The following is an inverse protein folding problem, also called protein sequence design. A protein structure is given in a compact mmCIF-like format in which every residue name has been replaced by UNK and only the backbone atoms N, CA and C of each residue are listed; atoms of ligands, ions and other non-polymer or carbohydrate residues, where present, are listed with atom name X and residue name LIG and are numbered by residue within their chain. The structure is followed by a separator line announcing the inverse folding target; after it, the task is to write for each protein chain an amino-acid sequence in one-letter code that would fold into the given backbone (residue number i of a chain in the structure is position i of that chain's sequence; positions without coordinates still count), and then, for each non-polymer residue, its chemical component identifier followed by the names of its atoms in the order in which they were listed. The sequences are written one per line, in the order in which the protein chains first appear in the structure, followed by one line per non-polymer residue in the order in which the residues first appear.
data_IF_185980272469
#
_entry.id   IF_185980272469
#
_cell.length_a   1.000
_cell.length_b   1.000
_cell.length_c   1.000
_cell.angle_alpha   90.00
_cell.angle_beta   90.00
_cell.angle_gamma   90.00
#
_symmetry.space_group_name_H-M   'P 1'
#
loop_
_entity.id
_entity.type
_entity.pdbx_description
1 polymer ?
#
# COMPACT_ATOMS: atom_id res chain seq x y z
N UNK A 1 -6.37 -16.08 -17.07
CA UNK A 1 -5.86 -15.89 -15.63
C UNK A 1 -5.61 -16.69 -14.93
N UNK A 2 -4.82 -16.73 -13.94
CA UNK A 2 -4.44 -18.21 -13.35
C UNK A 2 -4.75 -17.40 -11.86
N UNK A 3 -5.80 -18.27 -10.98
CA UNK A 3 -5.87 -17.83 -9.42
C UNK A 3 -5.62 -19.00 -8.57
N UNK A 4 -4.57 -18.75 -8.03
CA UNK A 4 -4.25 -19.88 -6.88
C UNK A 4 -5.32 -19.48 -5.49
N UNK A 5 -6.32 -20.43 -5.41
CA UNK A 5 -7.32 -20.43 -4.19
C UNK A 5 -6.66 -21.53 -2.84
N UNK A 6 -6.21 -20.81 -1.91
CA UNK A 6 -6.17 -21.36 -0.48
C UNK A 6 -7.86 -22.49 -0.52
N UNK A 7 -7.33 -23.46 0.11
CA UNK A 7 -8.30 -24.46 0.19
C UNK A 7 -8.79 -24.19 1.73
N UNK A 8 -10.14 -23.03 1.58
CA UNK A 8 -10.79 -22.68 2.96
C UNK A 8 -12.07 -22.69 2.11
N UNK A 9 -12.68 -23.07 2.81
CA UNK A 9 -14.44 -23.12 2.34
C UNK A 9 -14.91 -21.97 1.84
N UNK A 10 -14.66 -21.81 0.49
CA UNK A 10 -15.16 -20.56 0.34
C UNK A 10 -16.67 -20.25 0.34
N UNK A 11 -17.34 -19.61 1.95
CA UNK A 11 -18.68 -19.54 2.07
C UNK A 11 -19.23 -18.19 0.86
N UNK A 12 -20.34 -19.07 -0.01
CA UNK A 12 -21.46 -18.26 -1.01
C UNK A 12 -20.83 -17.29 -1.80
N UNK A 13 -19.56 -16.49 -1.59
CA UNK A 13 -19.26 -15.35 -2.73
C UNK A 13 -17.34 -15.39 -2.42
N UNK A 14 -17.34 -15.27 -4.37
CA UNK A 14 -16.10 -15.01 -4.65
C UNK A 14 -16.04 -13.99 -5.71
N UNK A 15 -14.74 -12.57 -4.97
CA UNK A 15 -14.50 -11.41 -5.35
C UNK A 15 -13.51 -11.38 -6.68
N UNK A 16 -13.62 -10.86 -7.61
CA UNK A 16 -12.22 -11.02 -9.00
C UNK A 16 -12.69 -9.49 -9.41
N UNK A 17 -11.32 -9.76 -9.68
CA UNK A 17 -10.92 -8.41 -10.28
C UNK A 17 -10.16 -8.19 -11.30
N UNK A 18 -11.07 -8.30 -12.35
CA UNK A 18 -10.37 -8.63 -13.91
C UNK A 18 -10.12 -7.00 -14.31
N UNK A 19 -8.82 -6.85 -15.46
CA UNK A 19 -8.12 -6.02 -15.86
C UNK A 19 -8.31 -6.16 -17.56
N UNK A 20 -9.63 -5.36 -17.85
CA UNK A 20 -9.68 -5.42 -19.21
C UNK A 20 -8.94 -4.88 -20.36
N UNK A 21 -9.08 -4.96 -21.42
CA UNK A 21 -8.14 -4.15 -22.30
C UNK A 21 -7.73 -3.07 -22.70
N UNK A 22 -9.22 -1.90 -22.02
CA UNK A 22 -8.82 -0.57 -21.67
C UNK A 22 -7.87 -0.39 -20.50
N UNK A 23 -7.70 -1.33 -19.76
CA UNK A 23 -6.49 -1.23 -18.58
C UNK A 23 -7.77 -0.82 -17.32
N UNK A 24 -8.92 -0.68 -17.58
CA UNK A 24 -9.97 -0.79 -16.11
C UNK A 24 -9.82 -1.44 -15.50
N UNK A 25 -10.43 -1.74 -13.86
CA UNK A 25 -10.39 -3.00 -13.38
C UNK A 25 -11.59 -3.20 -13.19
N UNK A 26 -12.32 -4.30 -13.56
CA UNK A 26 -13.58 -4.92 -13.49
C UNK A 26 -13.97 -5.53 -12.02
N UNK A 27 -14.70 -4.94 -11.00
CA UNK A 27 -15.01 -6.25 -9.89
C UNK A 27 -16.25 -6.89 -10.08
N UNK A 28 -16.18 -8.44 -10.38
CA UNK A 28 -17.10 -9.29 -9.95
C UNK A 28 -17.41 -9.98 -8.88
N UNK A 29 -18.50 -9.91 -8.28
CA UNK A 29 -18.90 -11.09 -7.48
C UNK A 29 -19.64 -11.97 -8.09
N UNK A 30 -18.84 -13.51 -8.20
CA UNK A 30 -19.18 -14.53 -7.88
C UNK A 30 -19.93 -15.15 -6.84
N UNK A 31 -21.40 -15.32 -7.10
CA UNK A 31 -22.40 -16.29 -6.03
C UNK A 31 -22.07 -17.37 -6.47
N UNK A 32 -21.69 -18.66 -5.48
CA UNK A 32 -22.31 -20.06 -5.23
C UNK A 32 -23.64 -20.30 -5.13
N UNK A 33 -24.15 -21.42 -5.58
CA UNK A 33 -24.83 -22.06 -4.13
C UNK A 33 -24.39 -23.33 -3.92
N UNK A 34 -24.54 -22.70 -2.91
CA UNK A 34 -23.89 -23.80 -1.96
C UNK A 34 -22.31 -24.18 -1.30
N UNK A 35 -21.94 -24.53 -0.51
CA UNK A 35 -20.04 -24.78 -0.18
C UNK A 35 -19.89 -25.63 -1.81
N UNK A 36 -18.64 -25.06 -2.08
CA UNK A 36 -17.89 -25.82 -3.22
C UNK A 36 -16.21 -25.99 -2.80
N UNK A 37 -16.50 -27.24 -2.10
CA UNK A 37 -14.96 -27.86 -2.06
C UNK A 37 -13.86 -27.91 -2.30
N UNK A 38 -12.71 -26.56 -2.52
CA UNK A 38 -11.87 -27.21 -2.76
C UNK A 38 -10.94 -27.98 -2.29
N UNK A 39 -10.41 -28.31 -3.16
CA UNK A 39 -9.16 -29.79 -2.99
C UNK A 39 -7.97 -29.32 -3.10
N UNK A 40 -6.97 -29.25 -2.30
CA UNK A 40 -5.29 -29.20 -2.35
C UNK A 40 -4.94 -29.73 -3.44
N UNK A 41 -4.10 -28.86 -4.33
CA UNK A 41 -3.59 -29.61 -5.89
C UNK A 41 -4.33 -29.96 -6.80
N UNK A 42 -5.74 -29.92 -6.49
CA UNK A 42 -6.59 -29.65 -7.96
C UNK A 42 -6.70 -28.63 -8.59
N UNK A 43 -6.64 -28.62 -10.11
CA UNK A 43 -6.80 -27.07 -10.77
C UNK A 43 -8.87 -27.48 -11.24
N UNK A 44 -9.19 -26.11 -10.70
CA UNK A 44 -10.76 -26.16 -11.18
C UNK A 44 -10.64 -25.19 -12.56
N UNK A 45 -10.82 -25.86 -13.74
CA UNK A 45 -11.34 -24.98 -14.69
C UNK A 45 -12.72 -24.78 -15.01
N UNK A 46 -13.03 -23.19 -14.80
CA UNK A 46 -14.15 -22.74 -14.92
C UNK A 46 -14.15 -21.52 -15.90
N UNK A 47 -15.29 -21.34 -16.98
CA UNK A 47 -15.29 -20.75 -18.03
C UNK A 47 -16.36 -20.05 -17.74
N UNK A 48 -15.32 -18.52 -17.23
CA UNK A 48 -16.69 -17.19 -16.78
C UNK A 48 -17.05 -16.51 -18.34
N UNK A 49 -17.60 -16.36 -18.73
CA UNK A 49 -18.41 -15.72 -19.87
C UNK A 49 -19.21 -14.45 -18.98
N UNK A 50 -18.15 -13.48 -19.34
CA UNK A 50 -18.84 -12.02 -19.00
C UNK A 50 -19.89 -11.68 -20.17
N UNK A 51 -20.99 -11.63 -19.91
CA UNK A 51 -21.91 -11.50 -20.65
C UNK A 51 -21.68 -9.85 -21.04
N UNK A 52 -22.20 -9.21 -22.09
CA UNK A 52 -21.75 -7.88 -22.54
C UNK A 52 -22.25 -6.45 -21.64
N UNK A 53 -21.26 -5.88 -21.17
CA UNK A 53 -21.72 -4.53 -20.59
C UNK A 53 -23.17 -4.08 -20.55
N UNK A 54 -24.10 -4.48 -20.21
CA UNK A 54 -25.28 -3.43 -20.32
C UNK A 54 -24.71 -1.93 -19.11
N UNK A 55 -25.04 -0.95 -19.92
CA UNK A 55 -24.01 0.55 -19.66
C UNK A 55 -24.39 0.61 -17.68
N UNK A 56 -24.68 -0.13 -17.03
CA UNK A 56 -24.77 0.20 -15.91
C UNK A 56 -24.45 0.38 -15.05
N UNK A 57 -23.18 0.81 -15.32
CA UNK A 57 -22.13 1.14 -14.20
C UNK A 57 -22.45 3.14 -14.52
N UNK A 58 -22.44 3.48 -13.42
CA UNK A 58 -23.05 5.15 -13.52
C UNK A 58 -21.53 5.22 -13.81
N UNK A 59 -21.59 6.27 -14.80
CA UNK A 59 -20.27 7.39 -15.15
C UNK A 59 -19.26 7.89 -13.86
N UNK A 60 -18.53 7.61 -13.78
CA UNK A 60 -17.45 8.20 -12.33
C UNK A 60 -17.51 9.59 -12.82
N UNK A 61 -18.02 10.14 -11.43
CA UNK A 61 -17.64 11.48 -11.33
C UNK A 61 -16.33 12.13 -11.25
N UNK A 62 -16.08 13.23 -12.29
CA UNK A 62 -15.09 13.99 -12.69
C UNK A 62 -14.56 15.01 -11.74
N UNK A 63 -13.33 14.83 -10.92
CA UNK A 63 -13.14 15.76 -10.58
C UNK A 63 -11.55 16.46 -11.30
N UNK A 64 -12.30 17.26 -11.64
CA UNK A 64 -10.53 18.10 -12.26
C UNK A 64 -10.64 19.64 -11.90
N UNK A 65 -9.76 20.64 -12.09
CA UNK A 65 -9.11 21.75 -11.60
C UNK A 65 -10.36 22.80 -11.44
N UNK A 66 -11.56 22.15 -12.13
CA UNK A 66 -12.76 23.52 -12.03
C UNK A 66 -14.07 23.19 -11.05
N UNK A 67 -14.11 21.35 -10.48
CA UNK A 67 -14.65 20.82 -9.68
C UNK A 67 -14.33 22.10 -8.31
N UNK A 68 -15.52 22.61 -7.73
CA UNK A 68 -16.06 23.23 -6.80
C UNK A 68 -16.57 22.43 -5.47
N UNK A 69 -16.41 22.56 -4.07
CA UNK A 69 -15.98 22.08 -2.86
C UNK A 69 -17.67 22.34 -3.10
N UNK A 70 -18.69 21.20 -2.89
CA UNK A 70 -20.01 21.45 -2.51
C UNK A 70 -20.14 20.14 -0.82
N UNK A 71 -20.61 20.94 -0.20
CA UNK A 71 -21.30 20.83 1.32
C UNK A 71 -22.26 19.26 1.30
N UNK A 72 -21.78 18.26 1.83
CA UNK A 72 -22.73 17.19 2.50
C UNK A 72 -23.81 17.17 3.10
N UNK A 73 -24.43 17.12 3.01
CA UNK A 73 -26.20 17.20 3.93
C UNK A 73 -25.72 16.50 5.94
N UNK A 74 -25.64 17.47 6.72
CA UNK A 74 -25.14 17.41 8.07
C UNK A 74 -26.37 17.23 8.84
N UNK A 75 -27.60 16.91 8.55
CA UNK A 75 -28.73 16.59 9.00
C UNK A 75 -28.98 14.91 9.84
N UNK A 76 -29.52 14.51 10.67
CA UNK A 76 -30.12 13.53 11.36
C UNK A 76 -28.60 12.71 12.04
N UNK A 77 -27.73 13.65 12.69
CA UNK A 77 -26.09 13.37 12.84
C UNK A 77 -25.26 12.49 11.78
N UNK A 78 -25.58 12.63 10.89
CA UNK A 78 -24.94 12.25 9.68
C UNK A 78 -23.06 12.13 10.01
N UNK A 79 -22.30 11.45 9.84
CA UNK A 79 -21.34 11.30 10.00
C UNK A 79 -20.79 10.52 11.49
N UNK A 80 -21.23 10.77 12.24
CA UNK A 80 -21.25 10.07 13.93
C UNK A 80 -21.18 8.66 13.98
N UNK A 81 -21.72 8.01 13.10
CA UNK A 81 -21.68 6.35 13.10
C UNK A 81 -21.53 5.55 11.88
N UNK A 82 -20.92 4.24 11.78
CA UNK A 82 -20.42 4.10 10.70
C UNK A 82 -21.57 3.25 9.94
N UNK A 83 -22.85 3.49 10.35
CA UNK A 83 -24.14 3.04 9.55
C UNK A 83 -24.83 4.17 9.19
N UNK A 84 -24.39 5.56 10.15
CA UNK A 84 -25.08 7.14 9.27
C UNK A 84 -23.93 7.92 9.21
N UNK A 85 -23.07 7.52 7.60
CA UNK A 85 -21.69 8.07 7.36
C UNK A 85 -22.34 9.40 6.80
N UNK A 86 -21.13 10.60 6.63
CA UNK A 86 -21.35 11.31 5.30
C UNK A 86 -21.24 10.69 4.25
N UNK A 87 -21.80 11.08 2.97
CA UNK A 87 -21.45 10.67 1.59
C UNK A 87 -20.83 11.35 1.07
N UNK A 88 -20.01 11.08 0.03
CA UNK A 88 -19.16 11.07 -1.36
C UNK A 88 -20.01 10.78 -2.08
N UNK A 89 -20.81 11.58 -2.49
CA UNK A 89 -21.99 11.12 -3.63
C UNK A 89 -21.49 11.52 -4.98
N UNK A 90 -20.26 13.11 -4.97
CA UNK A 90 -19.92 13.62 -6.20
C UNK A 90 -18.37 13.99 -5.96
N UNK A 91 -17.70 14.42 -7.01
CA UNK A 91 -16.36 15.41 -6.98
C UNK A 91 -16.77 16.58 -6.18
N UNK A 92 -17.45 17.23 -5.98
CA UNK A 92 -17.90 17.80 -5.56
C UNK A 92 -17.87 18.09 -3.82
N UNK A 93 -18.37 16.97 -3.18
CA UNK A 93 -18.41 16.40 -1.58
C UNK A 93 -16.56 16.03 -1.48
N UNK A 94 -16.51 15.83 -2.56
CA UNK A 94 -14.95 14.63 -2.55
C UNK A 94 -13.58 16.05 -2.45
N UNK A 95 -14.17 17.36 -3.07
CA UNK A 95 -13.41 18.77 -2.40
C UNK A 95 -13.29 19.48 -1.77
N UNK A 96 -15.05 19.35 -1.23
CA UNK A 96 -15.21 19.45 -0.10
C UNK A 96 -14.36 19.11 1.41
N UNK A 97 -14.67 17.72 1.41
CA UNK A 97 -13.53 17.31 2.32
C UNK A 97 -12.10 17.21 2.46
N UNK A 98 -11.66 17.42 0.93
CA UNK A 98 -10.24 18.08 0.46
C UNK A 98 -10.25 19.54 1.13
N UNK A 99 -11.05 20.67 0.98
CA UNK A 99 -11.06 21.91 1.35
C UNK A 99 -11.49 22.03 3.32
N UNK A 100 -11.81 21.35 3.50
CA UNK A 100 -12.55 21.60 5.15
C UNK A 100 -11.06 21.12 5.83
N UNK A 101 -10.57 19.61 5.74
CA UNK A 101 -9.28 19.06 6.06
C UNK A 101 -8.28 19.99 5.90
N UNK A 102 -7.81 20.26 4.82
CA UNK A 102 -6.90 21.96 4.70
C UNK A 102 -6.92 23.09 5.45
N UNK A 103 -8.34 23.51 5.24
CA UNK A 103 -8.54 24.33 6.76
C UNK A 103 -8.37 24.20 8.32
N UNK A 104 -8.23 22.83 8.53
CA UNK A 104 -7.71 22.32 9.78
C UNK A 104 -8.79 21.64 10.50
N UNK A 105 -10.21 21.16 9.89
CA UNK A 105 -11.03 20.77 10.74
C UNK A 105 -10.37 19.17 9.88
N UNK A 106 -10.27 18.20 11.23
CA UNK A 106 -9.48 16.90 11.13
C UNK A 106 -10.57 15.92 11.27
N UNK A 107 -11.88 16.08 11.48
CA UNK A 107 -12.84 15.25 11.52
C UNK A 107 -12.93 13.85 12.10
N UNK A 108 -12.13 14.30 13.44
CA UNK A 108 -11.96 13.03 14.50
C UNK A 108 -12.99 12.46 14.45
N UNK A 109 -13.24 11.23 15.01
CA UNK A 109 -14.10 10.02 15.25
C UNK A 109 -15.53 10.26 14.02
N UNK A 110 -15.45 10.97 12.82
CA UNK A 110 -16.37 10.91 11.91
C UNK A 110 -16.24 10.01 11.36
N UNK A 111 -17.33 9.89 10.48
CA UNK A 111 -17.53 8.47 8.94
C UNK A 111 -17.84 8.76 7.86
N UNK A 112 -16.98 8.71 7.06
CA UNK A 112 -17.27 8.83 5.93
C UNK A 112 -17.26 7.55 4.89
N UNK A 113 -18.48 7.66 3.77
CA UNK A 113 -18.24 6.74 2.96
C UNK A 113 -18.67 7.05 1.47
N UNK A 114 -17.77 6.75 0.38
CA UNK A 114 -17.81 7.02 -1.05
C UNK A 114 -18.93 6.14 -1.52
N UNK A 115 -19.62 6.91 -2.22
CA UNK A 115 -20.78 6.10 -3.30
C UNK A 115 -20.96 6.07 -4.79
N UNK A 116 -20.25 6.90 -5.08
CA UNK A 116 -19.34 6.49 -6.55
C UNK A 116 -18.06 6.65 -7.05
N UNK A 117 -17.40 6.32 -8.22
CA UNK A 117 -16.78 6.20 -8.96
C UNK A 117 -16.14 7.59 -8.88
N UNK A 118 -14.91 8.05 -8.84
CA UNK A 118 -14.29 9.13 -9.26
C UNK A 118 -13.10 8.82 -10.01
N UNK A 119 -13.03 10.13 -11.24
CA UNK A 119 -11.77 9.72 -12.08
C UNK A 119 -11.29 11.41 -12.12
N UNK A 120 -9.87 11.13 -11.80
CA UNK A 120 -9.12 11.95 -11.22
C UNK A 120 -8.52 12.58 -12.31
N UNK A 121 -8.60 13.99 -13.15
CA UNK A 121 -8.04 14.25 -14.06
C UNK A 121 -7.87 16.13 -13.96
N UNK A 122 -7.70 16.38 -12.60
CA UNK A 122 -6.83 18.09 -12.12
C UNK A 122 -5.32 17.53 -12.41
N UNK A 123 -4.69 18.70 -12.98
CA UNK A 123 -3.01 18.59 -12.94
C UNK A 123 -2.22 18.08 -11.97
N UNK A 124 -3.32 18.82 -10.70
CA UNK A 124 -2.54 18.39 -9.03
C UNK A 124 -3.24 18.09 -8.30
N UNK A 125 -2.98 16.99 -7.53
CA UNK A 125 -4.25 16.53 -6.57
C UNK A 125 -3.60 16.78 -5.27
N UNK A 126 -4.52 17.29 -4.13
CA UNK A 126 -4.30 17.78 -3.05
C UNK A 126 -4.42 16.60 -2.53
N UNK A 127 -3.85 15.75 -1.09
CA UNK A 127 -4.09 14.73 -0.37
C UNK A 127 -5.10 14.76 0.48
N UNK A 128 -6.08 14.49 0.90
CA UNK A 128 -6.91 14.32 2.26
C UNK A 128 -5.67 14.30 3.36
N UNK A 129 -5.61 15.31 4.04
CA UNK A 129 -4.43 15.15 5.28
C UNK A 129 -3.27 16.28 4.73
N UNK A 130 -2.99 16.97 4.14
CA UNK A 130 -1.95 17.33 3.71
C UNK A 130 -0.57 17.03 4.88
N UNK A 131 -0.76 17.43 6.02
CA UNK A 131 0.44 17.73 7.24
C UNK A 131 0.41 17.37 8.28
N UNK A 132 0.72 16.79 9.48
CA UNK A 132 0.81 16.63 10.88
C UNK A 132 0.08 17.76 11.78
N UNK A 133 -0.06 18.75 10.67
CA UNK A 133 -0.56 20.18 11.08
C UNK A 133 -1.75 20.08 10.92
N UNK A 134 -2.39 19.36 10.09
CA UNK A 134 -3.93 19.80 9.19
C UNK A 134 -3.43 18.00 8.86
N UNK A 135 -3.95 17.14 9.51
CA UNK A 135 -4.12 15.88 9.20
C UNK A 135 -5.65 15.22 8.93
N UNK A 136 -6.07 14.25 8.22
CA UNK A 136 -7.41 14.09 8.10
C UNK A 136 -7.38 12.62 9.53
N UNK A 137 -8.45 12.40 10.17
CA UNK A 137 -8.52 11.74 11.32
C UNK A 137 -10.05 11.16 11.85
N UNK A 138 -10.66 11.17 10.90
CA UNK A 138 -11.64 10.29 10.59
C UNK A 138 -11.79 8.59 9.76
N UNK A 139 -12.86 8.05 9.80
CA UNK A 139 -13.05 6.97 9.38
C UNK A 139 -13.30 6.86 7.84
N UNK A 140 -12.96 5.89 6.72
CA UNK A 140 -13.19 6.19 5.55
C UNK A 140 -13.34 4.89 5.03
N UNK A 141 -14.87 4.41 4.13
CA UNK A 141 -14.72 3.55 3.43
C UNK A 141 -15.25 3.60 2.26
N UNK A 142 -14.53 3.09 1.44
CA UNK A 142 -14.17 3.53 -0.14
C UNK A 142 -15.70 2.72 -0.87
N UNK A 143 -16.21 2.20 -0.09
CA UNK A 143 -17.50 1.08 -0.13
C UNK A 143 -17.56 0.52 -1.57
N UNK A 144 -16.29 -0.03 -2.58
CA UNK A 144 -15.77 -0.58 -3.01
C UNK A 144 -15.81 -0.10 -4.15
N UNK A 145 -15.95 1.33 -4.19
CA UNK A 145 -16.05 2.53 -5.30
C UNK A 145 -14.31 2.64 -5.93
N UNK A 146 -14.08 2.98 -6.89
CA UNK A 146 -12.79 3.17 -7.51
C UNK A 146 -12.22 4.69 -7.68
N UNK A 147 -11.37 5.33 -7.35
CA UNK A 147 -10.57 6.12 -7.39
C UNK A 147 -9.88 6.11 -8.71
N UNK A 148 -10.10 6.70 -10.21
CA UNK A 148 -9.16 5.97 -11.04
C UNK A 148 -8.55 7.57 -11.67
N UNK A 149 -7.75 7.94 -12.88
CA UNK A 149 -6.79 8.51 -13.61
C UNK A 149 -5.82 9.20 -12.97
N UNK A 150 -5.14 10.26 -12.77
CA UNK A 150 -3.45 10.25 -12.02
C UNK A 150 -4.10 11.32 -11.15
N UNK A 151 -3.01 10.67 -9.88
CA UNK A 151 -3.12 11.59 -8.69
C UNK A 151 -1.46 12.63 -8.80
N UNK A 152 -1.36 13.40 -9.56
CA UNK A 152 -0.10 14.13 -9.78
C UNK A 152 0.40 14.88 -8.30
N UNK A 153 1.50 15.31 -7.87
CA UNK A 153 1.77 15.88 -6.78
C UNK A 153 3.38 16.30 -6.86
N UNK A 154 3.98 17.14 -5.90
CA UNK A 154 4.74 17.59 -5.56
C UNK A 154 4.95 18.04 -4.36
N UNK A 155 6.02 17.75 -3.81
CA UNK A 155 6.91 18.11 -2.26
C UNK A 155 6.61 19.65 -2.79
N UNK A 156 6.21 20.40 -1.27
CA UNK A 156 6.43 21.50 -0.56
C UNK A 156 5.75 21.39 1.32
N UNK A 157 6.54 22.30 2.06
CA UNK A 157 6.24 22.88 3.32
C UNK A 157 4.96 22.65 3.18
N UNK A 158 3.92 22.38 2.88
CA UNK A 158 2.91 22.38 3.00
C UNK A 158 2.32 20.82 3.13
N UNK A 159 2.59 19.68 1.87
CA UNK A 159 2.46 19.18 1.18
C UNK A 159 3.63 17.63 1.45
N UNK A 160 3.88 17.30 2.41
CA UNK A 160 5.16 16.11 2.41
C UNK A 160 4.70 14.69 2.53
N UNK A 161 3.31 14.68 2.46
CA UNK A 161 3.30 12.98 1.92
C UNK A 161 2.23 12.95 1.18
N UNK A 162 1.80 11.64 0.68
CA UNK A 162 1.61 11.85 -0.49
C UNK A 162 0.57 10.55 -1.20
N UNK A 163 -0.30 10.67 -1.08
CA UNK A 163 -1.46 9.04 -1.78
C UNK A 163 -2.31 10.15 -1.85
N UNK A 164 -3.78 8.77 -1.96
CA UNK A 164 -5.40 10.03 -2.15
C UNK A 164 -5.38 10.10 -0.32
N UNK A 165 -5.24 9.79 0.84
CA UNK A 165 -4.49 10.77 1.70
C UNK A 165 -3.38 10.78 1.95
N UNK A 166 -2.82 12.17 2.17
CA UNK A 166 -1.34 12.67 2.63
C UNK A 166 -1.11 12.02 3.99
N UNK A 167 -1.70 12.82 4.97
CA UNK A 167 -1.78 12.45 6.81
C UNK A 167 -2.32 11.87 7.65
N UNK A 168 -2.30 10.79 8.08
CA UNK A 168 -3.71 10.51 9.02
C UNK A 168 -3.08 10.28 10.40
N UNK A 169 -3.42 10.86 11.39
CA UNK A 169 -3.20 10.56 12.61
C UNK A 169 -5.10 10.09 13.30
N UNK A 170 -4.65 9.86 14.85
CA UNK A 170 -6.06 9.17 15.30
C UNK A 170 -5.51 9.16 16.97
N UNK A 171 -6.44 10.16 17.70
CA UNK A 171 -6.16 9.51 19.47
C UNK A 171 -7.14 8.20 19.75
N UNK A 172 -8.24 8.00 19.15
CA UNK A 172 -8.85 6.88 18.89
C UNK A 172 -8.48 5.74 18.20
N UNK A 173 -9.76 5.00 17.62
CA UNK A 173 -9.23 3.80 16.34
C UNK A 173 -9.77 4.43 15.26
N UNK A 174 -9.09 4.47 13.76
CA UNK A 174 -9.10 4.57 12.87
C UNK A 174 -9.42 3.49 11.95
N UNK A 175 -10.51 3.60 11.26
CA UNK A 175 -10.58 2.35 9.78
C UNK A 175 -10.78 2.93 8.49
N UNK A 176 -10.01 2.42 7.60
CA UNK A 176 -9.80 3.11 6.16
C UNK A 176 -9.75 2.30 5.46
N UNK A 177 -10.91 1.56 5.08
CA UNK A 177 -11.50 0.71 3.95
C UNK A 177 -11.75 0.38 3.05
N UNK A 178 -12.15 -0.39 2.14
CA UNK A 178 -12.78 -0.69 0.86
C UNK A 178 -12.36 0.54 -0.62
N UNK A 179 -11.30 0.99 -0.20
CA UNK A 179 -10.69 1.97 -1.34
C UNK A 179 -9.69 1.24 -2.48
N UNK A 180 -10.40 1.47 -3.75
CA UNK A 180 -9.37 1.05 -4.78
C UNK A 180 -8.88 2.07 -5.39
N UNK A 181 -7.89 2.47 -5.62
CA UNK A 181 -6.67 3.42 -6.18
C UNK A 181 -6.81 2.59 -7.43
N UNK A 182 -7.12 2.77 -8.60
CA UNK A 182 -6.65 2.66 -10.23
C UNK A 182 -6.02 4.03 -11.04
N UNK A 183 -5.08 4.72 -10.22
CA UNK A 183 -4.46 5.53 -10.99
C UNK A 183 -3.43 5.38 -10.97
N UNK A 184 -2.66 6.52 -11.65
CA UNK A 184 -1.52 6.70 -12.27
C UNK A 184 -1.02 7.60 -10.74
N UNK A 185 0.33 7.45 -10.09
CA UNK A 185 0.76 8.24 -8.96
C UNK A 185 2.19 9.46 -9.38
N UNK A 186 2.09 10.60 -9.55
CA UNK A 186 3.00 10.97 -10.05
C UNK A 186 3.88 11.84 -8.62
N UNK A 187 4.60 11.35 -7.93
CA UNK A 187 5.00 12.62 -7.27
C UNK A 187 6.68 12.84 -7.45
N UNK A 188 6.81 14.45 -7.52
CA UNK A 188 8.11 14.99 -7.60
C UNK A 188 8.69 15.31 -6.47
N UNK A 189 9.71 15.11 -5.88
CA UNK A 189 10.15 15.46 -4.37
C UNK A 189 12.17 16.42 -4.78
N UNK A 190 11.80 17.73 -3.84
CA UNK A 190 12.91 18.55 -4.21
C UNK A 190 13.11 18.92 -3.06
N UNK A 191 13.94 18.70 -1.64
CA UNK A 191 14.17 19.09 -0.40
C UNK A 191 15.30 20.18 -0.61
N UNK A 192 14.72 21.38 -0.13
CA UNK A 192 15.38 22.67 -0.26
C UNK A 192 17.10 21.91 0.60
N UNK A 193 18.11 22.15 0.10
CA UNK A 193 19.81 21.93 0.43
C UNK A 193 19.71 22.52 2.23
N UNK A 194 20.51 21.54 3.07
CA UNK A 194 20.62 21.12 4.59
C UNK A 194 19.02 21.19 5.36
N UNK A 195 18.04 20.94 4.76
CA UNK A 195 16.93 20.82 5.15
C UNK A 195 16.85 18.83 5.80
N UNK A 196 16.03 18.69 7.29
CA UNK A 196 16.64 17.89 7.35
C UNK A 196 14.63 17.16 7.63
N UNK A 197 14.23 15.89 6.86
CA UNK A 197 12.87 15.51 6.96
C UNK A 197 12.51 14.46 7.82
N UNK A 198 11.92 14.59 8.49
CA UNK A 198 11.49 13.06 9.11
C UNK A 198 11.11 12.45 9.01
N UNK A 199 10.95 11.14 8.22
CA UNK A 199 9.61 10.09 7.53
C UNK A 199 8.41 10.81 6.62
N UNK A 200 9.27 10.92 5.52
CA UNK A 200 8.22 11.11 4.13
C UNK A 200 7.62 9.74 3.95
N UNK A 201 6.05 9.95 3.21
CA UNK A 201 5.81 8.91 3.30
C UNK A 201 4.86 9.03 1.81
N UNK A 202 5.26 7.85 0.56
CA UNK A 202 3.92 8.02 -0.97
C UNK A 202 3.49 6.75 -0.68
N UNK A 203 2.62 6.56 -0.71
CA UNK A 203 1.66 5.74 -1.07
C UNK A 203 0.27 5.68 -1.91
N UNK A 204 -0.14 4.58 -2.60
CA UNK A 204 -1.30 4.90 -3.37
C UNK A 204 -2.96 5.20 -2.33
N UNK A 205 -2.62 4.45 -1.40
CA UNK A 205 -3.99 5.40 -0.61
C UNK A 205 -3.79 5.91 0.78
N UNK A 206 -2.43 5.70 1.24
CA UNK A 206 -1.90 6.31 2.85
C UNK A 206 -0.53 7.38 2.29
N UNK A 207 0.02 8.13 2.07
CA UNK A 207 0.69 8.59 2.13
C UNK A 207 2.04 8.43 3.94
N UNK A 208 1.18 9.07 4.67
CA UNK A 208 1.72 8.43 6.04
C UNK A 208 0.83 8.67 7.22
N UNK A 209 0.69 7.07 8.15
CA UNK A 209 -0.51 7.23 8.96
C UNK A 209 0.02 6.50 10.49
N UNK A 210 0.66 7.59 11.02
CA UNK A 210 1.25 7.70 11.98
C UNK A 210 -0.04 7.74 13.23
N UNK A 211 -0.40 6.64 13.91
CA UNK A 211 -1.55 5.86 14.69
C UNK A 211 -1.24 4.43 14.92
N UNK A 212 -1.26 3.84 15.85
CA UNK A 212 -1.02 2.18 16.48
C UNK A 212 -2.73 1.73 16.08
N UNK A 213 -3.76 3.17 16.45
CA UNK A 213 -4.74 2.37 15.88
C UNK A 213 -5.87 2.55 14.56
N UNK A 214 -4.83 2.71 13.57
CA UNK A 214 -4.85 3.07 12.19
C UNK A 214 -5.12 1.44 12.04
N UNK A 215 -6.14 0.90 11.12
CA UNK A 215 -6.46 -0.07 10.62
C UNK A 215 -6.53 0.11 9.31
N UNK A 216 -6.03 -0.44 8.60
CA UNK A 216 -6.24 0.09 6.76
C UNK A 216 -6.47 -1.91 6.33
N UNK A 217 -8.15 -1.68 5.68
CA UNK A 217 -8.84 -2.97 5.27
C UNK A 217 -8.86 -2.90 4.19
N UNK A 218 -8.78 -3.83 2.89
CA UNK A 218 -9.38 -4.32 1.75
C UNK A 218 -8.86 -3.04 0.92
N UNK A 219 -7.89 -2.61 0.89
CA UNK A 219 -7.68 -1.53 -0.05
C UNK A 219 -6.57 -2.05 -1.19
N UNK A 220 -7.02 -1.63 -1.95
CA UNK A 220 -6.00 -1.78 -3.45
C UNK A 220 -5.67 -0.79 -4.22
N UNK A 221 -4.27 -0.82 -4.55
CA UNK A 221 -3.47 0.15 -5.23
C UNK A 221 -3.51 -0.38 -7.05
N UNK A 222 -3.53 -0.20 -8.14
CA UNK A 222 -3.65 -0.59 -9.37
C UNK A 222 -2.86 0.53 -10.18
N UNK A 223 -1.57 0.79 -11.17
CA UNK A 223 -1.54 1.55 -11.57
C UNK A 223 0.06 1.53 -11.72
N UNK A 224 0.31 2.93 -11.95
CA UNK A 224 1.70 2.91 -12.37
C UNK A 224 2.08 4.01 -10.75
N UNK A 225 3.26 3.73 -10.40
CA UNK A 225 3.87 4.44 -9.33
C UNK A 225 5.25 5.74 -9.85
N UNK A 226 5.43 6.65 -10.10
CA UNK A 226 6.42 7.12 -10.46
C UNK A 226 6.92 7.99 -9.53
N UNK A 227 7.95 8.14 -8.69
CA UNK A 227 8.88 9.05 -7.59
C UNK A 227 10.15 9.39 -8.40
N UNK A 228 10.14 10.56 -8.54
CA UNK A 228 10.99 11.18 -8.67
C UNK A 228 11.38 12.34 -7.88
N UNK A 229 13.01 12.00 -7.38
CA UNK A 229 13.70 13.11 -6.41
C UNK A 229 14.95 13.92 -7.00
N UNK A 230 14.76 14.77 -6.33
CA UNK A 230 16.19 15.70 -6.17
C UNK A 230 16.80 15.11 -4.62
N UNK A 231 17.51 15.81 -4.11
CA UNK A 231 18.30 15.20 -2.61
C UNK A 231 17.70 15.36 -1.77
N UNK A 232 17.22 13.87 -0.99
CA UNK A 232 16.87 13.49 0.12
C UNK A 232 17.71 14.37 1.62
N UNK A 233 18.91 14.32 1.29
CA UNK A 233 19.51 15.18 2.35
C UNK A 233 19.81 13.94 3.40
N UNK A 234 19.67 14.37 4.80
CA UNK A 234 19.52 13.37 6.15
C UNK A 234 17.79 12.81 5.96
N UNK A 235 17.18 12.64 5.07
CA UNK A 235 15.60 12.33 5.31
C UNK A 235 15.29 10.67 4.90
N UNK A 236 14.13 10.51 5.85
CA UNK A 236 13.76 8.93 5.69
C UNK A 236 12.64 8.94 4.27
N UNK A 237 12.84 8.13 3.51
CA UNK A 237 11.78 8.36 1.81
C UNK A 237 11.08 7.14 2.41
N UNK A 238 9.46 6.90 2.46
CA UNK A 238 9.01 5.77 2.54
C UNK A 238 7.73 5.39 1.54
N UNK A 239 7.78 4.05 0.90
CA UNK A 239 7.16 4.31 -0.56
C UNK A 239 6.36 2.96 -0.32
N UNK A 240 5.17 2.81 -0.43
CA UNK A 240 4.58 1.64 -0.24
C UNK A 240 3.35 2.10 -1.53
N UNK A 241 2.40 0.51 -2.20
CA UNK A 241 1.92 0.63 -3.17
C UNK A 241 0.18 0.87 -2.28
N UNK A 242 0.46 0.65 -1.13
CA UNK A 242 -0.90 0.91 0.10
C UNK A 242 -0.43 2.25 0.68
N UNK A 243 0.97 2.15 1.63
CA UNK A 243 0.73 3.35 2.89
C UNK A 243 2.70 3.47 2.19
N UNK A 244 2.66 4.72 2.24
CA UNK A 244 4.25 4.83 2.54
C UNK A 244 4.98 4.37 3.77
N UNK A 245 4.53 5.47 5.11
CA UNK A 245 4.99 5.06 6.57
C UNK A 245 3.93 5.23 7.55
N UNK A 246 3.63 4.14 7.98
CA UNK A 246 2.97 3.80 9.09
C UNK A 246 3.37 3.55 10.33
N UNK A 247 2.83 3.20 11.46
CA UNK A 247 2.49 2.35 12.73
C UNK A 247 1.07 1.54 12.34
N UNK A 248 0.06 1.85 11.76
CA UNK A 248 -0.80 1.31 11.97
C UNK A 248 -0.73 -0.63 11.10
N UNK A 249 -2.09 -1.35 11.05
CA UNK A 249 -2.33 -2.65 11.55
C UNK A 249 -2.53 -2.69 9.74
N UNK A 250 -2.22 -3.88 8.54
CA UNK A 250 -2.96 -3.93 7.35
C UNK A 250 -3.66 -5.11 7.37
N UNK A 251 -4.66 -5.26 6.61
CA UNK A 251 -5.43 -6.48 6.31
C UNK A 251 -5.62 -6.40 4.70
N UNK A 252 -5.47 -7.25 4.66
CA UNK A 252 -6.37 -8.23 2.80
C UNK A 252 -6.38 -6.52 1.37
N UNK A 253 -4.79 -6.42 2.07
CA UNK A 253 -4.51 -5.23 0.66
C UNK A 253 -3.98 -5.95 -0.25
N UNK A 254 -4.00 -5.14 -0.95
CA UNK A 254 -3.36 -5.68 -2.68
C UNK A 254 -2.48 -4.19 -3.33
N UNK A 255 -1.74 -4.69 -3.95
CA UNK A 255 -0.62 -3.92 -4.48
C UNK A 255 -0.41 -4.36 -6.63
N UNK A 256 -0.65 -3.80 -7.54
CA UNK A 256 -0.84 -4.88 -8.48
C UNK A 256 -0.41 -3.30 -9.50
N UNK A 257 0.88 -3.43 -10.19
CA UNK A 257 1.64 -2.75 -11.10
C UNK A 257 2.82 -1.88 -11.13
N UNK A 258 2.74 -1.02 -11.00
CA UNK A 258 4.59 -0.96 -11.17
C UNK A 258 4.79 0.49 -10.01
N UNK A 259 5.97 0.27 -9.40
CA UNK A 259 6.63 1.15 -8.29
C UNK A 259 7.85 1.55 -9.18
N UNK A 260 8.38 2.57 -9.26
CA UNK A 260 9.30 3.20 -9.38
C UNK A 260 9.71 4.81 -9.13
N UNK A 261 11.28 3.79 -8.38
CA UNK A 261 11.69 5.24 -7.97
C UNK A 261 12.83 5.48 -8.27
N UNK A 262 13.07 6.58 -8.34
CA UNK A 262 14.28 7.47 -8.81
C UNK A 262 14.22 8.13 -7.28
N UNK A 263 16.06 8.24 -6.62
CA UNK A 263 15.99 8.65 -5.48
C UNK A 263 17.77 9.60 -5.65
N UNK A 264 18.02 10.44 -4.67
CA UNK A 264 19.42 10.68 -4.55
C UNK A 264 19.80 10.89 -2.73
N UNK A 265 20.29 9.99 -2.69
CA UNK A 265 21.35 9.80 -1.28
C UNK A 265 19.81 9.39 -0.57
N UNK A 266 19.52 9.53 1.01
CA UNK A 266 19.08 9.19 2.27
C UNK A 266 18.51 7.62 2.45
N UNK A 267 17.96 7.41 3.56
CA UNK A 267 17.36 6.62 3.79
C UNK A 267 15.93 6.09 3.41
N UNK A 268 15.94 4.50 1.87
CA UNK A 268 15.00 4.27 1.37
C UNK A 268 14.44 3.44 1.46
N UNK A 269 12.98 2.89 1.91
CA UNK A 269 12.35 1.89 2.34
C UNK A 269 10.89 1.88 1.28
N UNK A 270 11.09 0.64 0.79
CA UNK A 270 10.37 0.36 -0.48
C UNK A 270 8.92 -0.67 -0.28
N UNK A 271 8.24 -1.12 -0.46
CA UNK A 271 7.23 -1.92 -0.48
C UNK A 271 6.48 -1.85 -0.64
N UNK A 272 6.09 -3.28 -2.15
CA UNK A 272 4.63 -3.67 -2.25
C UNK A 272 3.70 -3.21 -1.61
N UNK A 273 3.54 -3.47 -0.64
CA UNK A 273 2.14 -2.44 0.53
C UNK A 273 3.01 -1.57 1.12
N UNK A 274 3.53 -1.63 1.73
CA UNK A 274 4.05 -0.92 2.89
C UNK A 274 5.58 -0.34 2.91
N UNK A 275 5.93 0.96 2.33
CA UNK A 275 7.10 1.06 2.58
C UNK A 275 7.89 1.31 3.84
N UNK A 276 7.51 1.72 5.30
CA UNK A 276 8.03 1.92 6.27
C UNK A 276 6.68 1.27 7.71
N UNK A 277 6.90 0.39 8.35
CA UNK A 277 5.91 -0.37 9.19
C UNK A 277 6.43 0.10 10.37
N UNK A 278 6.49 0.80 11.73
CA UNK A 278 7.07 0.71 12.72
C UNK A 278 7.03 0.04 13.79
N UNK A 279 5.53 -0.50 13.94
CA UNK A 279 4.53 -0.76 14.91
C UNK A 279 5.20 -2.43 15.39
N UNK A 280 5.85 -2.60 16.50
CA UNK A 280 6.11 -4.09 16.90
C UNK A 280 4.68 -4.55 17.47
N UNK A 281 3.88 -3.77 17.40
CA UNK A 281 2.35 -4.53 18.35
C UNK A 281 1.23 -5.41 17.22
N UNK A 282 1.23 -4.01 15.88
CA UNK A 282 0.52 -4.61 14.95
C UNK A 282 0.89 -5.37 13.65
N UNK A 283 0.55 -6.14 12.83
CA UNK A 283 0.04 -7.33 12.14
C UNK A 283 -0.08 -6.47 10.68
N UNK A 284 0.62 -7.27 9.56
CA UNK A 284 0.40 -6.53 8.12
C UNK A 284 0.18 -8.22 7.75
N UNK A 285 -1.42 -8.45 7.78
CA UNK A 285 -1.70 -9.99 6.48
C UNK A 285 -2.91 -9.89 5.74
N UNK A 286 -2.43 -11.54 5.13
CA UNK A 286 -3.20 -11.64 3.86
C UNK A 286 -2.82 -10.40 3.10
N UNK A 287 -1.97 -9.83 3.16
CA UNK A 287 -1.64 -8.49 2.09
C UNK A 287 -0.91 -9.57 0.73
N UNK A 288 -1.43 -8.79 -0.40
CA UNK A 288 -0.80 -9.25 -1.68
C UNK A 288 0.04 -8.52 -2.84
N UNK A 289 1.39 -8.66 -3.18
CA UNK A 289 1.53 -7.39 -3.88
C UNK A 289 1.90 -8.43 -5.18
N UNK A 290 1.86 -7.83 -6.23
CA UNK A 290 1.90 -8.45 -7.73
C UNK A 290 2.56 -7.21 -8.42
N UNK A 291 2.52 -6.22 -7.85
CA UNK A 291 3.80 -5.07 -8.48
C UNK A 291 5.10 -5.17 -8.34
N UNK A 292 5.64 -4.98 -10.09
CA UNK A 292 7.28 -4.97 -10.13
C UNK A 292 7.62 -3.56 -9.03
N UNK A 293 8.72 -3.76 -8.38
CA UNK A 293 9.24 -2.60 -8.07
C UNK A 293 10.59 -2.04 -8.49
N UNK A 294 10.59 -1.20 -9.52
CA UNK A 294 11.78 -0.74 -9.27
C UNK A 294 12.72 0.44 -9.17
N UNK A 295 14.51 0.77 -8.66
CA UNK A 295 14.84 1.96 -7.91
C UNK A 295 15.82 2.23 -8.50
N UNK A 296 15.77 3.38 -8.45
CA UNK A 296 17.55 3.88 -8.84
C UNK A 296 17.93 4.94 -7.16
N UNK A 297 19.25 4.96 -6.73
CA UNK A 297 19.58 6.04 -5.90
C UNK A 297 21.05 5.87 -5.91
N UNK A 298 20.84 7.13 -6.86
CA UNK A 298 22.63 7.88 -7.04
C UNK A 298 23.45 8.84 -6.83
N UNK A 299 23.25 8.19 -5.31
CA UNK A 299 23.98 9.21 -4.49
C UNK A 299 23.88 8.33 -3.10
N UNK A 300 25.47 8.66 -2.37
CA UNK A 300 25.66 7.96 -1.23
C UNK A 300 25.08 8.94 0.12
N UNK A 301 24.29 8.02 0.42
CA UNK A 301 23.94 8.38 1.99
C UNK A 301 25.17 8.41 3.09
N UNK A 302 25.54 10.10 3.58
CA UNK A 302 26.15 10.01 4.17
C UNK A 302 25.95 9.47 5.93
N UNK A 303 25.09 8.62 5.89
CA UNK A 303 24.75 8.02 7.18
C UNK A 303 24.86 6.46 6.11
N UNK A 304 24.50 5.28 7.99
CA UNK A 304 24.59 4.01 7.52
C UNK A 304 23.36 3.85 7.36
N UNK A 305 22.72 4.34 6.71
CA UNK A 305 21.44 4.31 6.05
C UNK A 305 21.66 3.02 4.71
N UNK A 306 20.50 2.33 4.70
CA UNK A 306 20.68 1.04 3.61
C UNK A 306 19.45 1.27 3.21
N UNK A 307 18.95 1.38 1.65
CA UNK A 307 17.72 1.09 0.72
C UNK A 307 17.25 -0.08 1.34
N UNK A 308 16.11 -0.35 1.81
CA UNK A 308 15.83 -1.40 2.40
C UNK A 308 14.29 -1.77 1.29
N UNK A 309 14.11 -2.90 0.69
CA UNK A 309 13.54 -3.17 -0.70
C UNK A 309 12.53 -4.29 -0.21
N UNK A 310 11.39 -4.84 -0.12
CA UNK A 310 10.64 -6.00 0.10
C UNK A 310 9.60 -6.00 -0.61
N UNK A 311 8.95 -7.05 -1.10
CA UNK A 311 7.92 -7.17 -1.70
C UNK A 311 6.46 -6.66 -0.72
N UNK A 312 6.58 -7.37 0.41
CA UNK A 312 5.70 -6.67 0.89
C UNK A 312 5.66 -5.19 1.79
N UNK A 313 7.09 -5.05 2.93
CA UNK A 313 7.20 -3.89 2.84
C UNK A 313 8.84 -3.98 3.22
N UNK A 314 9.36 -2.36 2.75
CA UNK A 314 10.54 -2.31 3.13
C UNK A 314 11.04 -2.16 4.26
N UNK A 315 10.41 -2.01 5.50
CA UNK A 315 11.07 -2.19 6.52
C UNK A 315 9.74 -2.00 7.55
N UNK A 316 9.97 -3.52 8.16
CA UNK A 316 8.62 -4.56 8.91
C UNK A 316 9.32 -4.51 10.16
N UNK A 317 8.25 -3.09 11.40
CA UNK A 317 8.40 -3.94 13.16
C UNK A 317 7.41 -4.47 13.34
N UNK A 318 7.07 -5.89 13.21
CA UNK A 318 5.44 -6.37 13.78
C UNK A 318 5.31 -7.51 13.22
N UNK A 319 4.12 -8.24 13.04
CA UNK A 319 3.93 -9.63 12.28
C UNK A 319 3.65 -9.26 11.12
N UNK A 320 3.66 -10.53 10.32
CA UNK A 320 3.68 -10.25 9.05
C UNK A 320 2.94 -11.67 8.90
N UNK A 321 1.74 -12.32 8.42
CA UNK A 321 1.33 -13.15 8.83
C UNK A 321 0.05 -13.22 6.70
N UNK A 322 0.23 -14.34 6.53
CA UNK A 322 -0.15 -14.48 5.52
C UNK A 322 -0.08 -13.97 4.04
N UNK A 323 0.91 -13.54 3.95
CA UNK A 323 0.89 -12.30 2.72
C UNK A 323 2.14 -13.42 1.64
N UNK A 324 1.54 -12.52 0.14
CA UNK A 324 1.76 -13.28 -0.82
C UNK A 324 2.87 -12.31 -1.55
N UNK A 325 3.97 -12.64 -1.90
CA UNK A 325 4.74 -11.52 -3.03
C UNK A 325 4.43 -12.68 -4.46
N UNK A 326 4.77 -11.79 -5.45
CA UNK A 326 4.34 -12.19 -7.07
C UNK A 326 5.38 -11.10 -7.48
N UNK A 327 5.65 -10.00 -7.05
CA UNK A 327 6.12 -9.11 -7.78
C UNK A 327 8.30 -9.00 -7.74
N UNK A 328 8.11 -8.50 -8.88
CA UNK A 328 9.57 -8.59 -9.46
C UNK A 328 10.48 -7.08 -8.43
N UNK A 329 12.06 -7.04 -8.40
CA UNK A 329 12.85 -6.29 -7.79
C UNK A 329 13.73 -5.82 -8.59
N UNK A 330 13.79 -5.02 -9.13
CA UNK A 330 15.21 -4.33 -10.05
C UNK A 330 15.70 -2.89 -9.30
N UNK A 331 17.20 -2.72 -9.19
CA UNK A 331 17.07 -1.41 -9.43
C UNK A 331 18.83 -1.49 -9.24
N UNK A 332 19.23 -0.21 -8.30
CA UNK A 332 20.61 0.13 -8.32
C UNK A 332 20.69 0.90 -6.99
N UNK A 333 22.02 1.19 -6.28
CA UNK A 333 21.84 1.71 -5.39
C UNK A 333 23.54 2.10 -4.94
N UNK A 334 24.29 3.04 -4.86
CA UNK A 334 25.18 3.88 -4.44
C UNK A 334 25.71 3.43 -2.75
N UNK A 335 24.69 3.67 -1.80
CA UNK A 335 24.46 3.03 -0.94
C UNK A 335 24.33 1.38 -0.67
N UNK A 336 24.61 0.58 0.51
CA UNK A 336 23.97 -0.78 0.83
C UNK A 336 22.36 -1.22 0.53
N UNK A 337 22.27 -2.18 0.47
CA UNK A 337 20.94 -2.57 -0.26
C UNK A 337 20.44 -3.76 1.11
N UNK A 338 19.32 -3.66 1.30
CA UNK A 338 18.58 -4.80 1.69
C UNK A 338 17.33 -5.13 1.28
N UNK A 339 17.54 -6.55 0.53
CA UNK A 339 15.90 -6.74 -0.06
C UNK A 339 15.40 -8.24 0.05
N UNK A 340 14.30 -8.37 0.05
CA UNK A 340 13.85 -9.02 0.64
C UNK A 340 12.26 -9.81 -0.13
N UNK A 341 11.76 -11.11 -0.56
CA UNK A 341 10.53 -10.60 -1.17
C UNK A 341 9.26 -10.49 -0.58
N UNK A 342 9.08 -10.91 1.11
CA UNK A 342 8.71 -10.00 2.09
C UNK A 342 8.83 -9.11 2.88
N UNK A 343 10.27 -8.72 3.46
CA UNK A 343 10.59 -7.76 3.90
C UNK A 343 11.96 -7.32 3.87
N UNK A 344 12.52 -6.17 3.06
CA UNK A 344 13.79 -5.86 3.08
C UNK A 344 14.50 -6.16 4.32
N UNK A 345 14.55 -4.69 5.42
CA UNK A 345 14.43 -4.85 6.80
C UNK A 345 13.33 -5.35 7.75
N UNK A 346 13.79 -6.07 8.53
CA UNK A 346 12.89 -6.60 9.83
C UNK A 346 13.11 -6.87 11.18
N UNK A 347 12.23 -6.26 11.87
CA UNK A 347 12.49 -6.35 13.51
C UNK A 347 11.19 -7.20 13.89
N UNK A 348 11.08 -8.53 13.36
CA UNK A 348 9.52 -8.85 13.20
C UNK A 348 9.55 -9.76 14.84
N UNK A 349 8.10 -9.47 15.06
CA UNK A 349 7.53 -10.29 16.44
C UNK A 349 7.52 -11.69 16.10
N UNK A 350 6.74 -11.69 14.93
CA UNK A 350 6.58 -13.17 13.85
C UNK A 350 6.33 -12.94 12.34
N UNK A 351 7.04 -13.65 11.42
CA UNK A 351 6.93 -13.98 10.16
C UNK A 351 5.52 -15.70 10.05
N UNK A 352 4.67 -15.20 9.98
CA UNK A 352 4.32 -16.94 9.73
C UNK A 352 3.22 -17.20 8.30
N UNK A 353 3.31 -18.49 7.82
CA UNK A 353 2.73 -18.65 6.57
C UNK A 353 2.74 -17.62 4.99
N UNK A 354 4.31 -17.14 5.06
CA UNK A 354 4.00 -16.19 3.85
C UNK A 354 4.67 -16.56 2.62
N UNK A 355 4.41 -16.20 1.89
CA UNK A 355 4.81 -16.51 0.48
C UNK A 355 5.65 -15.87 -0.55
N UNK A 356 6.71 -16.08 -0.82
CA UNK A 356 7.63 -15.65 -1.85
C UNK A 356 7.45 -16.16 -3.02
N UNK A 357 6.88 -15.40 -4.37
CA UNK A 357 6.75 -16.80 -5.22
C UNK A 357 7.36 -16.13 -6.58
N UNK A 358 8.12 -15.43 -6.95
CA UNK A 358 9.82 -14.97 -7.45
C UNK A 358 10.89 -15.11 -7.14
N UNK A 359 11.45 -15.04 -8.02
CA UNK A 359 13.13 -14.91 -7.79
C UNK A 359 13.99 -13.90 -8.62
N UNK A 360 13.13 -13.29 -9.21
CA UNK A 360 13.22 -11.84 -10.41
C UNK A 360 13.44 -11.01 -9.34
N UNK A 361 14.55 -11.13 -8.80
CA UNK A 361 15.45 -10.33 -8.11
C UNK A 361 16.64 -9.51 -8.66
N UNK A 362 16.96 -8.30 -9.35
CA UNK A 362 17.81 -7.57 -10.11
C UNK A 362 18.70 -6.54 -9.91
N UNK A 363 19.63 -6.65 -8.44
CA UNK A 363 19.65 -5.77 -7.72
C UNK A 363 21.48 -5.49 -7.42
N UNK A 364 22.02 -4.56 -8.36
CA UNK A 364 23.23 -3.92 -7.69
C UNK A 364 23.45 -2.64 -7.02
N UNK A 365 24.39 -2.81 -6.11
CA UNK A 365 24.99 -1.84 -5.50
C UNK A 365 26.60 -1.50 -5.31
N UNK A 366 26.92 -0.29 -4.79
CA UNK A 366 28.11 0.26 -4.91
C UNK A 366 28.71 -0.19 -3.52
N UNK A 367 28.03 -1.01 -2.56
CA UNK A 367 28.40 -1.50 -1.25
C UNK A 367 28.34 -2.55 -0.48
N UNK A 368 27.08 -3.46 -0.46
CA UNK A 368 27.08 -4.69 0.07
C UNK A 368 25.43 -4.50 -0.16
N UNK A 369 24.91 -5.39 -1.07
CA UNK A 369 24.23 -6.61 -1.36
C UNK A 369 23.36 -7.50 -0.35
N UNK A 370 22.19 -7.26 0.59
CA UNK A 370 22.11 -8.27 1.40
C UNK A 370 20.52 -9.15 0.82
N UNK A 371 20.60 -10.15 0.16
CA UNK A 371 19.66 -10.15 -0.63
C UNK A 371 19.41 -11.54 0.35
N UNK A 372 17.91 -11.83 0.56
CA UNK A 372 17.09 -13.13 1.25
C UNK A 372 15.75 -13.10 0.37
N UNK A 373 15.31 -14.78 -0.10
CA UNK A 373 14.01 -14.85 -0.74
C UNK A 373 12.88 -14.25 0.00
N UNK A 374 12.72 -14.50 1.26
CA UNK A 374 12.07 -13.87 2.58
C UNK A 374 12.58 -12.66 2.48
N UNK A 375 13.50 -12.46 3.57
CA UNK A 375 14.21 -11.62 4.24
C UNK A 375 15.50 -11.19 4.19
N UNK A 376 15.54 -9.53 3.36
CA UNK A 376 17.01 -9.14 3.08
C UNK A 376 17.90 -8.86 4.49
N UNK A 377 17.37 -8.37 5.21
CA UNK A 377 17.63 -8.15 6.75
C UNK A 377 16.99 -8.57 7.97
N UNK A 378 17.45 -9.39 8.70
CA UNK A 378 16.75 -9.49 10.01
C UNK A 378 17.78 -8.95 10.93
N UNK A 379 17.04 -7.92 11.73
CA UNK A 379 17.78 -7.49 13.02
C UNK A 379 17.62 -7.89 14.23
N UNK A 380 16.33 -8.30 14.66
CA UNK A 380 16.25 -9.39 15.94
C UNK A 380 15.56 -10.32 15.66
N UNK A 381 15.58 -11.60 16.49
CA UNK A 381 15.95 -12.87 16.34
C UNK A 381 13.84 -13.04 16.59
N UNK A 382 13.57 -13.61 15.94
CA UNK A 382 11.98 -13.75 16.31
C UNK A 382 11.37 -15.21 15.40
N UNK A 383 10.00 -15.61 15.71
CA UNK A 383 9.33 -16.70 15.63
C UNK A 383 9.23 -16.28 13.95
N UNK A 384 10.04 -17.62 13.37
CA UNK A 384 9.69 -17.94 11.42
C UNK A 384 9.08 -19.62 11.58
N UNK A 385 8.01 -19.66 10.91
CA UNK A 385 7.22 -20.82 10.62
C UNK A 385 6.24 -21.06 9.61
N UNK A 386 5.98 -21.83 8.90
CA UNK A 386 5.46 -22.02 8.06
C UNK A 386 5.42 -21.50 6.63
N UNK A 387 6.62 -20.56 6.47
CA UNK A 387 7.06 -19.60 5.29
C UNK A 387 7.43 -20.44 4.12
N UNK A 388 6.93 -19.92 2.89
CA UNK A 388 7.04 -20.27 1.54
C UNK A 388 7.95 -19.60 0.85
N UNK A 389 8.87 -19.96 0.23
CA UNK A 389 9.82 -19.20 -1.01
C UNK A 389 10.05 -20.20 -2.00
N UNK A 390 10.32 -19.24 -3.35
CA UNK A 390 10.80 -19.84 -4.53
C UNK A 390 12.29 -19.56 -4.49
N UNK A 391 13.66 -20.87 -4.91
CA UNK A 391 14.28 -21.06 -4.24
C UNK A 391 15.20 -22.47 -3.22
N UNK A 392 16.33 -21.99 -2.70
CA UNK A 392 16.84 -23.30 -1.85
C UNK A 392 16.51 -22.60 -0.55
N UNK A 393 16.18 -22.89 0.59
CA UNK A 393 16.02 -22.43 2.09
C UNK A 393 17.17 -22.02 3.06
N UNK A 394 18.32 -22.18 2.28
CA UNK A 394 19.74 -21.24 2.94
C UNK A 394 19.45 -19.66 2.56
N UNK A 395 18.98 -19.83 1.56
CA UNK A 395 18.55 -18.55 0.88
C UNK A 395 17.49 -17.39 0.97
N UNK A 396 17.06 -17.92 1.71
CA UNK A 396 15.62 -16.99 2.47
C UNK A 396 16.12 -15.81 3.44
N UNK A 397 17.01 -15.95 4.09
CA UNK A 397 17.41 -14.70 4.64
C UNK A 397 18.62 -14.40 4.13
N UNK A 398 18.99 -12.91 3.80
CA UNK A 398 20.15 -12.43 3.46
C UNK A 398 20.71 -12.37 4.46
N UNK A 399 20.67 -12.22 5.87
CA UNK A 399 21.51 -11.37 6.88
C UNK A 399 21.42 -12.02 8.51
N UNK A 400 21.69 -12.91 8.39
CA UNK A 400 21.44 -12.94 10.12
C UNK A 400 22.37 -14.25 10.23
N UNK A 401 23.46 -13.65 11.61
CA UNK A 401 24.41 -14.05 12.08
C UNK A 401 24.04 -15.61 12.74
N UNK A 402 22.60 -15.35 13.85
CA UNK A 402 22.30 -16.16 14.61
C UNK A 402 21.63 -17.19 14.13
N UNK A 403 21.15 -17.30 12.70
CA UNK A 403 19.66 -18.23 12.40
C UNK A 403 20.06 -19.23 11.83
N UNK A 404 19.59 -20.86 12.46
CA UNK A 404 19.34 -21.78 11.90
C UNK A 404 18.41 -22.25 11.84
N UNK A 405 17.68 -22.33 10.53
CA UNK A 405 16.43 -22.88 9.85
C UNK A 405 15.86 -24.02 10.78
N UNK A 406 14.82 -23.35 11.52
CA UNK A 406 13.95 -24.92 12.15
C UNK A 406 12.73 -25.39 11.56
N UNK A 407 12.82 -26.03 10.99
CA UNK A 407 11.37 -26.61 9.90
C UNK A 407 10.53 -27.04 11.48
N UNK A 408 9.29 -26.13 11.81
CA UNK A 408 8.31 -26.72 12.85
C UNK A 408 7.42 -27.58 11.84
N UNK A 409 7.75 -28.37 11.73
CA UNK A 409 6.41 -29.99 11.27
C UNK A 409 5.80 -29.66 12.01
N UNK A 410 4.65 -28.72 12.36
CA UNK A 410 3.00 -28.47 12.74
C UNK A 410 2.26 -28.34 11.81
N UNK A 411 1.84 -29.57 10.45
CA UNK A 411 0.57 -29.60 10.15
C UNK A 411 -0.70 -29.03 10.93
#
# INVERSE_FOLDING_TARGET
AYMAILPSTLKEKLALAVTGNDGMVYNYTVSFNGDFPYEAGKVYNSELTFGGMEDGYGTAAIFDNNVTGEAWDESDNKGSAKDNPYLIESAGHLKYLIEQVKAGEPYADKFFKLTTDIKVTADTWTPIGISSAKPFSGNFDGGGHTISGELKGRFSNDIQNFGFFGYLTTKSSMLIENIHIAANITWSFASPEGTSYSYLGVGGVIGNGYAQTITVHNCTMSGEMQISDGSLGYGYLSIGGVCGHTTGAFNNCSAIGKINVECKGGSISIGGIVGMNRSIANETKHCINASSITFSNTEHSNTNYAVSVGGIGGYIAGKVLGCCNQGSITGHSLSSVDIGGIGGITELAKCHLNRNLTTDFSVTSGETVRLGYLIGHLQNSTAYSCNESVGEQSQWIGSNPAWTPTIDDES
#
